data_IF_112002944568
#
_entry.id   IF_112002944568
#
_cell.length_a   1.000
_cell.length_b   1.000
_cell.length_c   1.000
_cell.angle_alpha   90.00
_cell.angle_beta   90.00
_cell.angle_gamma   90.00
#
_symmetry.space_group_name_H-M   'P 1'
#
loop_
_entity.id
_entity.type
_entity.pdbx_description
1 polymer ?
#
# COMPACT_ATOMS: atom_id res chain seq x y z
N UNK A 1 -2.92 -7.89 0.76
CA UNK A 1 -2.88 -9.10 0.25
C UNK A 1 -2.60 -8.67 -1.67
N UNK A 2 -4.07 -8.06 -2.27
CA UNK A 2 -4.13 -7.74 -3.22
C UNK A 2 -3.52 -6.81 -3.92
N UNK A 3 -3.73 -5.45 -2.72
CA UNK A 3 -2.71 -4.24 -3.11
C UNK A 3 -1.08 -4.60 -3.28
N UNK A 4 -0.73 -5.70 -2.19
CA UNK A 4 0.88 -5.94 -2.52
C UNK A 4 1.40 -6.21 -4.04
N UNK A 5 0.94 -6.97 -4.56
CA UNK A 5 0.77 -7.46 -6.22
C UNK A 5 1.01 -6.27 -6.81
N UNK A 6 0.53 -5.00 -6.75
CA UNK A 6 0.99 -4.00 -7.50
C UNK A 6 2.57 -2.94 -7.67
N UNK A 7 3.23 -3.74 -6.10
CA UNK A 7 4.35 -3.81 -6.31
C UNK A 7 5.38 -4.70 -6.81
N UNK A 8 5.10 -5.84 -7.76
CA UNK A 8 5.73 -6.10 -8.09
C UNK A 8 6.26 -5.52 -9.51
N UNK A 9 5.62 -4.77 -10.60
CA UNK A 9 6.23 -3.86 -11.86
C UNK A 9 7.31 -3.07 -11.44
N UNK A 10 7.30 -2.46 -10.17
CA UNK A 10 8.64 -1.48 -9.76
C UNK A 10 9.11 -2.03 -9.31
N UNK A 11 9.39 -3.31 -8.35
CA UNK A 11 10.21 -3.96 -7.99
C UNK A 11 11.14 -4.78 -8.96
N UNK A 12 10.30 -5.36 -10.40
CA UNK A 12 11.14 -5.48 -11.48
C UNK A 12 12.03 -4.90 -12.09
N UNK A 13 11.57 -3.60 -12.19
CA UNK A 13 12.03 -1.70 -12.71
C UNK A 13 13.63 -1.56 -11.91
N UNK A 14 13.03 -1.92 -10.91
CA UNK A 14 13.98 -1.12 -9.63
C UNK A 14 15.76 -2.39 -9.89
N UNK A 15 15.04 -3.99 -9.90
CA UNK A 15 16.25 -4.60 -10.29
C UNK A 15 16.82 -4.63 -11.27
N UNK A 16 16.02 -4.51 -12.46
CA UNK A 16 16.49 -4.03 -13.91
C UNK A 16 17.61 -2.72 -13.97
N UNK A 17 17.08 -1.77 -12.99
CA UNK A 17 17.50 -0.33 -13.18
C UNK A 17 18.80 -0.38 -12.47
N UNK A 18 19.27 -1.35 -11.62
CA UNK A 18 20.16 -1.72 -10.18
C UNK A 18 20.12 -0.12 -9.60
N UNK A 19 18.93 0.38 -9.37
CA UNK A 19 18.55 2.17 -8.50
C UNK A 19 18.86 1.50 -7.01
N UNK A 20 19.05 1.07 -6.55
CA UNK A 20 19.00 0.72 -4.62
C UNK A 20 17.64 0.88 -4.09
N UNK A 21 16.33 1.09 -4.76
CA UNK A 21 14.65 1.16 -4.04
C UNK A 21 14.30 -0.36 -4.36
N UNK A 22 15.15 -1.39 -4.70
CA UNK A 22 14.26 -2.79 -4.72
C UNK A 22 14.60 -2.87 -3.21
N UNK A 23 15.20 -2.80 -2.01
CA UNK A 23 14.52 -3.54 -0.96
C UNK A 23 13.42 -2.54 -0.34
N UNK A 24 13.37 -1.34 -0.39
CA UNK A 24 12.20 -0.88 -0.43
C UNK A 24 11.18 -1.39 -0.70
N UNK A 25 10.68 -1.27 -1.82
CA UNK A 25 9.54 -2.12 -2.25
C UNK A 25 9.59 -3.21 -1.99
N UNK A 26 10.65 -4.49 -1.66
CA UNK A 26 10.53 -5.49 -1.11
C UNK A 26 9.97 -5.12 0.09
N UNK A 27 10.08 -4.49 1.02
CA UNK A 27 10.00 -4.62 2.40
C UNK A 27 8.27 -4.24 2.74
N UNK A 28 8.32 -2.89 1.68
CA UNK A 28 6.94 -2.35 1.66
C UNK A 28 5.73 -3.70 1.13
N UNK A 29 5.95 -4.45 0.05
CA UNK A 29 5.82 -6.01 -0.18
C UNK A 29 5.29 -6.77 0.75
N UNK A 30 5.95 -7.12 1.24
CA UNK A 30 6.41 -8.34 2.26
C UNK A 30 5.08 -7.72 3.73
N UNK A 31 5.35 -6.24 4.23
CA UNK A 31 4.40 -5.69 5.33
C UNK A 31 2.81 -5.75 4.63
N UNK A 32 3.09 -5.40 3.21
CA UNK A 32 1.50 -5.48 2.90
C UNK A 32 0.85 -6.43 2.96
N UNK A 33 1.62 -7.34 2.42
CA UNK A 33 1.00 -8.88 2.00
C UNK A 33 0.42 -9.69 3.42
N UNK A 34 1.41 -8.96 4.27
CA UNK A 34 1.23 -10.43 5.73
C UNK A 34 0.47 -9.77 6.69
N UNK A 35 0.38 -8.02 6.68
CA UNK A 35 -0.72 -7.62 7.20
C UNK A 35 -1.75 -7.79 7.06
N UNK A 36 -1.94 -7.69 5.23
CA UNK A 36 -3.25 -8.30 4.64
C UNK A 36 -3.87 -9.61 4.78
N UNK A 37 -3.04 -10.66 5.13
CA UNK A 37 -3.24 -11.91 5.55
C UNK A 37 -3.22 -12.39 7.05
N UNK A 38 -2.90 -11.82 7.96
CA UNK A 38 -3.22 -11.44 9.52
C UNK A 38 -4.30 -11.00 9.68
N UNK A 39 -5.01 -9.82 9.35
CA UNK A 39 -6.15 -9.37 8.90
C UNK A 39 -7.40 -10.16 8.35
N UNK A 40 -6.82 -10.62 7.45
CA UNK A 40 -7.87 -11.32 6.56
C UNK A 40 -8.26 -13.09 7.39
N UNK A 41 -7.25 -13.86 7.81
CA UNK A 41 -7.34 -14.89 8.11
C UNK A 41 -8.33 -15.25 9.24
N UNK A 42 -8.61 -14.48 10.93
CA UNK A 42 -9.23 -14.89 11.36
C UNK A 42 -10.76 -14.78 10.84
N UNK A 43 -11.57 -14.06 9.92
CA UNK A 43 -12.72 -13.76 9.16
C UNK A 43 -12.64 -14.49 8.06
N UNK A 44 -11.88 -14.81 7.45
CA UNK A 44 -11.62 -15.76 6.34
C UNK A 44 -13.09 -16.42 6.25
N UNK A 45 -14.05 -16.95 7.03
CA UNK A 45 -15.23 -18.03 6.69
C UNK A 45 -16.32 -17.15 7.13
N UNK A 46 -16.40 -15.74 7.30
CA UNK A 46 -17.59 -14.79 7.98
C UNK A 46 -18.28 -14.64 6.66
N UNK A 47 -19.30 -14.65 6.43
CA UNK A 47 -20.27 -14.13 5.46
C UNK A 47 -20.75 -13.17 5.95
N UNK A 48 -21.11 -12.14 5.42
CA UNK A 48 -22.15 -11.02 5.79
C UNK A 48 -22.96 -10.24 4.96
N UNK A 49 -24.11 -10.14 4.63
CA UNK A 49 -24.89 -9.19 3.49
C UNK A 49 -24.33 -7.69 3.72
N UNK A 50 -23.91 -7.44 2.63
CA UNK A 50 -23.54 -5.51 2.92
C UNK A 50 -24.77 -5.09 2.83
N UNK A 51 -24.62 -3.75 3.95
CA UNK A 51 -25.73 -2.94 4.02
C UNK A 51 -25.11 -1.47 3.12
N UNK A 52 -26.25 -0.97 3.09
CA UNK A 52 -25.79 0.40 2.23
C UNK A 52 -24.48 1.08 3.08
N UNK A 53 -24.83 0.97 4.83
CA UNK A 53 -23.48 1.64 5.84
C UNK A 53 -22.38 1.17 5.76
N UNK A 54 -22.39 -0.34 5.17
CA UNK A 54 -20.95 -0.71 5.32
C UNK A 54 -20.46 -0.51 3.62
N UNK A 55 -20.98 -0.11 2.98
CA UNK A 55 -20.33 0.39 1.62
C UNK A 55 -19.46 1.83 1.73
N UNK A 56 -19.94 2.68 3.05
CA UNK A 56 -19.61 3.94 2.88
C UNK A 56 -18.31 3.83 3.98
N UNK A 57 -18.24 3.05 4.96
CA UNK A 57 -17.11 2.68 5.57
C UNK A 57 -16.55 1.85 4.75
N UNK A 58 -16.46 0.92 4.18
CA UNK A 58 -15.63 0.39 2.98
C UNK A 58 -14.79 0.98 2.06
N UNK A 59 -15.30 1.73 1.65
CA UNK A 59 -15.23 2.69 0.32
C UNK A 59 -14.18 4.25 1.55
N UNK A 60 -14.54 4.23 2.26
CA UNK A 60 -13.45 5.66 3.39
C UNK A 60 -12.24 4.65 3.60
N UNK A 61 -12.66 3.35 4.52
CA UNK A 61 -11.50 2.33 5.13
C UNK A 61 -10.44 2.44 3.02
N UNK A 62 -11.28 2.13 2.63
CA UNK A 62 -10.04 1.32 0.84
C UNK A 62 -9.05 3.02 0.21
N UNK A 63 -9.59 4.21 0.45
CA UNK A 63 -8.49 4.81 0.15
C UNK A 63 -7.79 5.42 1.92
N UNK A 64 -8.32 5.30 2.66
CA UNK A 64 -7.08 5.37 4.03
C UNK A 64 -6.02 4.68 4.38
N UNK A 65 -6.71 3.02 3.89
CA UNK A 65 -5.56 2.05 4.02
C UNK A 65 -4.73 1.79 2.57
N UNK A 66 -5.18 1.90 1.47
CA UNK A 66 -4.10 2.49 0.26
C UNK A 66 -3.45 3.45 0.45
N UNK A 67 -3.93 4.48 0.60
CA UNK A 67 -2.75 5.85 1.08
C UNK A 67 -1.96 5.49 2.55
N UNK A 68 -2.15 4.70 3.00
CA UNK A 68 -1.22 4.81 3.96
C UNK A 68 -0.49 3.17 3.68
N UNK A 69 -0.23 2.30 2.71
CA UNK A 69 0.46 1.47 2.60
C UNK A 69 0.74 1.42 1.53
N UNK A 70 0.36 2.30 0.48
CA UNK A 70 0.88 2.68 -0.76
C UNK A 70 2.51 4.01 -0.53
N UNK A 71 2.30 4.21 1.00
CA UNK A 71 3.30 5.39 1.44
C UNK A 71 4.68 4.41 2.03
N UNK A 72 4.62 3.19 2.11
CA UNK A 72 5.78 2.39 2.69
C UNK A 72 6.94 2.08 1.68
N UNK A 73 6.86 2.35 0.25
CA UNK A 73 7.74 2.29 -0.46
C UNK A 73 8.91 3.38 -0.37
N UNK A 74 8.07 4.56 -0.74
CA UNK A 74 8.52 6.15 -0.10
C UNK A 74 9.08 6.12 1.02
N UNK A 75 8.69 5.95 2.36
CA UNK A 75 9.50 6.09 3.80
C UNK A 75 10.36 4.89 3.63
N UNK A 76 10.47 3.53 3.23
CA UNK A 76 11.61 2.48 3.28
C UNK A 76 12.63 2.91 2.48
N UNK A 77 12.34 3.52 1.67
CA UNK A 77 13.46 4.07 0.68
C UNK A 77 14.54 5.08 1.05
N UNK A 78 15.41 4.33 1.64
CA UNK A 78 16.52 5.11 2.21
C UNK A 78 16.94 6.12 1.33
N UNK A 79 17.35 6.29 0.21
CA UNK A 79 17.84 6.69 -0.86
C UNK A 79 16.77 8.48 -0.88
N UNK A 80 15.20 8.52 -0.90
CA UNK A 80 14.68 9.36 -0.79
C UNK A 80 14.56 10.49 -0.16
N UNK A 81 15.14 10.13 1.68
CA UNK A 81 15.14 10.86 2.54
C UNK A 81 13.91 11.78 2.24
N UNK A 82 12.99 10.95 2.43
CA UNK A 82 11.54 12.11 2.86
C UNK A 82 10.85 11.32 4.15
N UNK A 83 10.37 12.55 4.59
CA UNK A 83 9.44 12.81 5.99
C UNK A 83 8.53 11.69 6.16
N UNK A 84 7.72 10.88 7.20
CA UNK A 84 6.95 10.21 7.20
C UNK A 84 5.25 10.73 6.42
N UNK A 85 5.12 12.33 7.09
CA UNK A 85 4.04 12.94 6.42
C UNK A 85 4.34 13.46 4.86
N UNK A 86 5.33 13.47 4.28
CA UNK A 86 5.57 13.84 3.21
C UNK A 86 4.92 12.52 2.51
N UNK A 87 5.94 11.31 2.39
CA UNK A 87 5.78 9.99 2.18
C UNK A 87 3.61 9.30 2.08
N UNK A 88 3.11 10.00 2.95
CA UNK A 88 2.13 9.65 2.63
C UNK A 88 1.36 10.53 2.05
N UNK A 89 1.60 12.10 2.02
CA UNK A 89 1.07 13.25 1.10
C UNK A 89 1.47 12.60 -0.24
N UNK A 90 2.60 12.24 -0.57
CA UNK A 90 2.62 11.78 -2.18
C UNK A 90 1.85 10.07 -2.59
N UNK A 91 1.45 9.34 -1.75
CA UNK A 91 1.11 8.39 -1.54
C UNK A 91 -0.20 8.81 -1.90
N UNK A 92 -1.08 9.28 -1.13
CA UNK A 92 -2.42 9.89 -1.47
C UNK A 92 -2.49 10.89 -2.37
N UNK A 93 -1.64 12.16 -2.57
CA UNK A 93 -1.95 12.32 -3.79
C UNK A 93 -1.46 11.67 -5.28
N UNK A 94 -0.88 10.59 -5.21
CA UNK A 94 -0.81 9.82 -6.32
C UNK A 94 -2.15 8.79 -6.88
N UNK A 95 -2.35 8.18 -5.54
CA UNK A 95 -3.11 7.26 -5.46
C UNK A 95 -4.50 7.96 -5.96
N UNK A 96 -5.25 9.64 -5.50
CA UNK A 96 -6.55 10.04 -6.04
C UNK A 96 -6.20 10.84 -7.00
N UNK A 97 -5.13 11.11 -7.88
CA UNK A 97 -4.81 11.35 -8.92
C UNK A 97 -4.68 12.82 -9.26
N UNK A 98 -4.31 13.30 -7.26
CA UNK A 98 -4.53 15.03 -8.13
C UNK A 98 -3.15 15.33 -8.22
N UNK A 99 -1.82 14.83 -7.77
CA UNK A 99 -0.47 15.66 -8.50
C UNK A 99 -0.12 16.60 -8.16
N UNK A 100 -0.21 16.85 -6.64
CA UNK A 100 -0.28 18.14 -5.94
C UNK A 100 1.69 18.21 -5.69
#
# INVERSE_FOLDING_TARGET
MLFSTSALPPLMIAFLAQDGTMRGFLSAMGITFFAGLLMWLPVRNVTHDLRIRDGFLITSLFWTVLGLFGALPFALTESLHLGPVDAIFESISGLTATGA
#
